data_IF_811700221115
#
_entry.id   IF_811700221115
#
_cell.length_a   1.000
_cell.length_b   1.000
_cell.length_c   1.000
_cell.angle_alpha   90.00
_cell.angle_beta   90.00
_cell.angle_gamma   90.00
#
_symmetry.space_group_name_H-M   'P 1'
#
loop_
_entity.id
_entity.type
_entity.pdbx_description
1 polymer ?
#
# COMPACT_ATOMS: atom_id res chain seq x y z
N UNK A 1 8.89 9.60 27.24
CA UNK A 1 8.29 9.17 25.93
C UNK A 1 8.99 8.96 24.81
N UNK A 2 9.27 8.11 24.36
CA UNK A 2 9.89 8.13 23.22
C UNK A 2 8.85 8.64 21.30
N UNK A 3 9.70 9.48 21.20
CA UNK A 3 8.95 9.98 20.00
C UNK A 3 8.50 9.12 18.92
N UNK A 4 7.33 8.30 18.53
CA UNK A 4 6.70 7.37 17.40
C UNK A 4 7.46 7.56 16.45
N UNK A 5 8.45 6.68 15.84
CA UNK A 5 9.57 6.49 14.15
C UNK A 5 8.49 6.41 13.28
N UNK A 6 9.19 6.95 12.32
CA UNK A 6 8.77 7.15 11.06
C UNK A 6 7.72 6.38 10.10
N UNK A 7 8.09 4.66 10.53
CA UNK A 7 7.54 4.19 10.09
C UNK A 7 5.91 4.30 11.12
N UNK A 8 5.79 3.73 12.52
CA UNK A 8 4.53 4.08 13.20
C UNK A 8 3.84 5.44 12.52
N UNK A 9 4.63 6.89 12.29
CA UNK A 9 3.51 8.04 11.84
C UNK A 9 3.05 7.72 10.31
N UNK A 10 3.72 6.97 9.88
CA UNK A 10 3.32 6.95 8.63
C UNK A 10 1.90 5.96 8.88
N UNK A 11 2.14 4.90 9.10
CA UNK A 11 1.36 3.78 9.57
C UNK A 11 -0.28 4.37 10.26
N UNK A 12 0.19 5.43 10.69
CA UNK A 12 -1.08 6.15 11.69
C UNK A 12 -1.75 6.93 10.95
N UNK A 13 -0.77 8.15 10.39
CA UNK A 13 -1.60 8.75 9.23
C UNK A 13 -2.21 7.90 7.78
N UNK A 14 -1.92 6.88 7.42
CA UNK A 14 -2.49 5.99 6.52
C UNK A 14 -4.13 5.15 7.11
N UNK A 15 -3.72 4.86 8.20
CA UNK A 15 -5.16 4.16 8.89
C UNK A 15 -6.39 5.43 8.85
N UNK A 16 -5.51 6.51 9.50
CA UNK A 16 -6.43 8.08 9.75
C UNK A 16 -7.04 7.92 7.87
N UNK A 17 -7.08 8.04 6.86
CA UNK A 17 -8.03 7.97 5.12
C UNK A 17 -8.55 6.95 5.38
N UNK A 18 -8.47 6.11 5.77
CA UNK A 18 -9.45 4.85 5.78
C UNK A 18 -10.46 4.87 7.18
N UNK A 19 -10.34 5.92 7.96
CA UNK A 19 -11.07 6.05 9.07
C UNK A 19 -12.34 6.93 8.58
N UNK A 20 -12.02 7.65 7.70
CA UNK A 20 -13.43 8.33 6.83
C UNK A 20 -13.64 9.43 8.01
N UNK A 21 -13.55 10.66 7.98
CA UNK A 21 -14.33 11.81 7.80
C UNK A 21 -13.27 12.93 9.81
N UNK A 22 -13.05 11.93 9.75
CA UNK A 22 -12.54 12.24 11.39
C UNK A 22 -11.39 14.18 11.10
N UNK A 23 -10.63 14.00 10.08
CA UNK A 23 -9.67 15.07 9.95
C UNK A 23 -10.46 15.63 8.61
N UNK A 24 -10.29 17.24 8.04
CA UNK A 24 -10.46 17.39 6.91
C UNK A 24 -9.18 17.19 6.03
N UNK A 25 -9.59 17.19 5.11
CA UNK A 25 -8.89 16.30 3.46
C UNK A 25 -7.04 17.59 3.35
N UNK A 26 -7.22 18.70 3.49
CA UNK A 26 -5.64 19.26 3.60
C UNK A 26 -5.12 18.90 5.42
N UNK A 27 -5.40 18.31 6.43
CA UNK A 27 -4.94 17.93 7.32
C UNK A 27 -4.35 16.54 7.49
N UNK A 28 -5.26 15.49 6.95
CA UNK A 28 -4.98 14.41 6.51
C UNK A 28 -3.62 14.20 5.44
N UNK A 29 -3.45 15.08 4.10
CA UNK A 29 -2.72 15.70 3.13
C UNK A 29 -1.57 15.85 3.69
N UNK A 30 -0.81 16.91 4.57
CA UNK A 30 -0.67 17.16 5.58
C UNK A 30 0.35 16.33 6.49
N UNK A 31 -0.52 15.80 7.26
CA UNK A 31 0.17 14.33 7.63
C UNK A 31 0.77 13.50 7.23
N UNK A 32 0.21 12.91 5.98
CA UNK A 32 0.76 11.25 5.65
C UNK A 32 1.86 12.00 4.74
N UNK A 33 2.18 13.48 4.06
CA UNK A 33 3.31 13.94 3.20
C UNK A 33 4.39 14.49 3.87
N UNK A 34 4.34 14.42 4.98
CA UNK A 34 4.32 14.62 6.60
C UNK A 34 5.66 13.48 6.82
N UNK A 35 4.85 12.17 7.26
CA UNK A 35 5.58 10.99 7.56
C UNK A 35 5.90 10.09 6.22
N UNK A 36 5.65 10.50 5.24
CA UNK A 36 6.34 9.80 3.95
C UNK A 36 7.35 10.56 3.81
N UNK A 37 7.72 11.50 3.86
CA UNK A 37 9.00 12.48 4.07
C UNK A 37 10.00 11.82 4.69
N UNK A 38 9.59 11.82 6.06
CA UNK A 38 10.15 11.77 7.43
C UNK A 38 10.93 10.28 7.09
N UNK A 39 9.90 8.81 6.55
CA UNK A 39 10.59 8.01 6.36
C UNK A 39 11.19 7.84 4.99
N UNK A 40 10.92 8.41 4.08
CA UNK A 40 11.85 8.75 2.80
C UNK A 40 13.15 9.17 2.70
N UNK A 41 12.95 10.21 3.72
CA UNK A 41 14.39 10.98 4.09
C UNK A 41 15.07 9.51 4.86
N UNK A 42 15.21 8.60 5.43
CA UNK A 42 15.23 7.30 6.06
C UNK A 42 15.89 6.37 5.06
N UNK A 43 14.80 6.34 4.25
CA UNK A 43 14.99 4.97 3.00
C UNK A 43 15.78 5.56 2.10
N UNK A 44 14.98 6.56 1.41
CA UNK A 44 15.54 6.95 -0.10
C UNK A 44 16.59 8.22 0.06
N UNK A 45 16.29 8.83 0.83
CA UNK A 45 17.71 10.44 1.10
C UNK A 45 16.94 11.07 -0.57
N UNK A 46 18.02 11.42 -1.06
CA UNK A 46 17.64 12.81 -1.83
C UNK A 46 17.05 11.82 -3.53
N UNK A 47 17.44 10.87 -3.57
CA UNK A 47 16.02 9.88 -4.64
C UNK A 47 14.97 10.25 -4.29
N UNK A 48 14.11 10.44 -3.31
CA UNK A 48 12.88 10.63 -2.84
C UNK A 48 12.07 11.31 -4.03
N UNK A 49 10.97 10.84 -4.28
CA UNK A 49 9.82 11.31 -5.07
C UNK A 49 8.46 11.48 -5.00
N UNK A 50 8.52 11.33 -3.26
CA UNK A 50 7.01 11.44 -2.28
C UNK A 50 6.43 12.80 -2.63
N UNK A 51 7.10 13.77 -2.48
CA UNK A 51 6.53 14.95 -2.98
C UNK A 51 5.62 15.09 -4.54
N UNK A 52 5.61 14.54 -5.43
CA UNK A 52 4.98 13.81 -6.19
C UNK A 52 3.62 13.62 -6.00
N UNK A 53 3.18 12.82 -4.61
CA UNK A 53 1.76 12.54 -4.44
C UNK A 53 1.53 13.43 -3.13
N UNK A 54 -0.09 12.92 -3.39
CA UNK A 54 -0.80 14.15 -1.91
C UNK A 54 -1.66 12.76 -1.73
N UNK A 55 -2.51 13.27 -0.24
CA UNK A 55 -3.35 12.29 0.00
C UNK A 55 -4.71 13.61 -1.17
N UNK A 56 -5.93 13.20 -1.90
CA UNK A 56 -7.00 13.90 -2.12
C UNK A 56 -7.64 13.16 -2.46
N UNK A 57 -9.42 13.77 -2.95
CA UNK A 57 -10.42 12.84 -2.95
C UNK A 57 -10.78 12.32 -4.35
N UNK A 58 -11.53 12.24 -4.55
CA UNK A 58 -12.21 11.53 -6.18
C UNK A 58 -13.86 11.50 -6.26
N UNK A 59 -14.68 11.76 -6.63
CA UNK A 59 -15.96 11.64 -6.73
C UNK A 59 -16.46 10.06 -7.29
N UNK A 60 -16.87 9.45 -7.04
CA UNK A 60 -17.06 8.02 -6.90
C UNK A 60 -19.09 8.53 -7.27
N UNK A 61 -19.63 7.61 -7.57
CA UNK A 61 -21.00 7.43 -8.09
C UNK A 61 -21.30 7.03 -6.68
N UNK A 62 -21.17 6.55 -5.95
CA UNK A 62 -22.07 6.54 -4.79
C UNK A 62 -21.36 7.44 -3.42
N UNK A 63 -20.24 8.55 -4.05
CA UNK A 63 -20.29 9.27 -3.37
C UNK A 63 -18.64 9.78 -3.26
N UNK A 64 -17.71 10.59 -2.24
CA UNK A 64 -16.23 11.04 -2.25
C UNK A 64 -15.83 10.36 -1.69
N UNK A 65 -14.18 9.50 -2.50
CA UNK A 65 -13.70 8.50 -1.43
C UNK A 65 -12.27 9.68 -1.52
N UNK A 66 -11.39 9.32 -0.33
CA UNK A 66 -10.04 9.71 0.38
C UNK A 66 -9.00 8.98 -0.27
N UNK A 67 -8.23 8.93 -1.19
CA UNK A 67 -6.84 8.26 -1.13
C UNK A 67 -5.42 9.01 -1.39
N UNK A 68 -4.24 8.00 -1.63
CA UNK A 68 -3.06 8.45 -2.19
C UNK A 68 -3.60 8.54 -3.72
N UNK A 69 -2.73 9.78 -4.17
CA UNK A 69 -2.74 10.04 -5.65
C UNK A 69 -1.68 10.62 -6.63
N UNK A 70 -1.91 10.92 -7.58
CA UNK A 70 -0.40 11.89 -7.79
C UNK A 70 -0.86 13.20 -7.61
N UNK A 71 -0.20 13.98 -7.23
CA UNK A 71 -0.47 15.68 -7.65
C UNK A 71 -0.99 16.37 -8.15
N UNK A 72 0.12 16.09 -9.61
CA UNK A 72 -0.83 16.72 -10.47
C UNK A 72 -1.52 16.37 -11.74
N UNK A 73 -1.10 14.91 -11.82
CA UNK A 73 -1.90 14.43 -12.66
C UNK A 73 -3.56 13.00 -12.04
N UNK A 74 -4.40 14.03 -11.80
CA UNK A 74 -5.22 13.11 -10.96
C UNK A 74 -5.87 12.12 -10.64
N UNK A 75 -5.24 10.87 -10.75
CA UNK A 75 -5.27 9.62 -10.51
C UNK A 75 -4.49 8.70 -9.31
N UNK A 76 -5.69 7.80 -8.91
CA UNK A 76 -5.38 7.24 -7.38
C UNK A 76 -3.87 5.82 -7.77
N UNK A 77 -3.23 6.34 -6.54
CA UNK A 77 -1.62 5.12 -6.72
C UNK A 77 -2.34 3.46 -7.20
N UNK A 78 -3.93 2.83 -6.23
CA UNK A 78 -4.34 1.77 -6.83
C UNK A 78 -4.34 1.54 -8.57
N UNK A 79 -4.83 2.73 -8.50
CA UNK A 79 -5.37 2.63 -10.31
C UNK A 79 -4.37 2.78 -11.52
N UNK A 80 -3.45 2.87 -11.11
CA UNK A 80 -2.21 2.83 -11.77
C UNK A 80 -1.37 1.12 -11.52
N UNK A 81 -1.31 0.95 -10.27
CA UNK A 81 -1.11 -0.42 -10.40
C UNK A 81 -1.85 -1.52 -10.76
N UNK A 82 -3.18 -1.30 -10.98
CA UNK A 82 -4.06 -2.51 -11.62
C UNK A 82 -3.78 -2.14 -12.77
N UNK A 83 -3.38 -0.89 -13.48
CA UNK A 83 -2.74 -0.66 -15.32
C UNK A 83 -1.46 -1.71 -15.12
N UNK A 84 -0.64 -2.12 -14.16
CA UNK A 84 0.40 -2.77 -14.71
C UNK A 84 0.42 -4.03 -14.28
N UNK A 85 -1.18 -4.64 -14.45
CA UNK A 85 -1.40 -5.93 -14.31
C UNK A 85 -0.81 -6.40 -15.33
N UNK A 86 -0.29 -7.77 -15.49
CA UNK A 86 0.25 -8.98 -16.55
C UNK A 86 1.82 -8.11 -16.81
N UNK A 87 2.44 -7.28 -16.20
CA UNK A 87 3.33 -6.72 -16.44
C UNK A 87 4.74 -7.80 -16.09
N UNK A 88 6.28 -7.65 -16.93
CA UNK A 88 6.73 -8.41 -16.59
C UNK A 88 7.74 -8.30 -15.96
N UNK A 89 8.52 -8.80 -14.80
CA UNK A 89 9.80 -8.73 -14.25
C UNK A 89 10.46 -7.69 -14.54
N UNK A 90 10.88 -6.41 -14.55
CA UNK A 90 11.80 -5.60 -15.01
C UNK A 90 13.14 -6.22 -14.90
N UNK A 91 13.98 -6.14 -15.79
CA UNK A 91 15.05 -6.46 -15.70
C UNK A 91 15.97 -5.91 -14.83
N UNK A 92 15.91 -4.77 -14.07
CA UNK A 92 16.88 -4.07 -13.47
C UNK A 92 16.62 -5.31 -12.37
N UNK A 93 15.36 -5.08 -11.04
CA UNK A 93 14.85 -6.15 -10.16
C UNK A 93 15.09 -7.35 -10.71
N UNK A 94 15.30 -8.12 -11.88
CA UNK A 94 15.52 -9.28 -11.98
C UNK A 94 17.48 -9.48 -11.87
N UNK A 95 17.94 -8.70 -12.54
CA UNK A 95 19.28 -8.77 -12.04
C UNK A 95 19.76 -8.81 -10.67
N UNK A 96 18.87 -7.92 -9.95
CA UNK A 96 19.07 -7.71 -8.13
C UNK A 96 18.49 -9.04 -7.90
N UNK A 97 17.20 -9.49 -8.25
CA UNK A 97 16.63 -11.02 -7.35
C UNK A 97 16.60 -11.79 -8.44
N UNK A 98 17.57 -12.63 -8.72
CA UNK A 98 17.49 -13.41 -9.82
C UNK A 98 16.38 -14.75 -9.39
N UNK A 99 16.43 -14.65 -8.12
CA UNK A 99 15.34 -15.63 -7.63
C UNK A 99 13.43 -15.51 -7.69
N UNK A 100 13.35 -14.34 -7.87
CA UNK A 100 11.89 -13.99 -8.57
C UNK A 100 11.39 -13.71 -9.41
N UNK A 101 10.50 -15.04 -9.23
CA UNK A 101 9.61 -15.10 -10.43
C UNK A 101 8.51 -14.38 -10.80
N UNK A 102 7.67 -14.70 -12.00
CA UNK A 102 6.74 -13.45 -12.57
C UNK A 102 5.61 -13.90 -11.53
N UNK A 103 5.31 -14.82 -11.01
CA UNK A 103 4.32 -15.36 -10.45
C UNK A 103 4.51 -14.69 -9.14
N UNK A 104 5.90 -14.38 -8.67
CA UNK A 104 5.58 -13.75 -7.38
C UNK A 104 5.66 -12.06 -7.34
N UNK A 105 6.19 -11.95 -8.69
CA UNK A 105 5.68 -10.33 -9.23
C UNK A 105 4.19 -9.87 -9.57
N UNK A 106 3.54 -11.01 -9.76
CA UNK A 106 2.22 -10.30 -9.79
C UNK A 106 1.67 -10.76 -8.54
N UNK A 107 2.05 -11.74 -7.82
CA UNK A 107 1.89 -11.31 -6.74
C UNK A 107 1.52 -10.61 -5.90
N UNK A 108 2.89 -9.75 -5.90
CA UNK A 108 3.03 -8.46 -5.44
C UNK A 108 2.85 -7.30 -5.67
N UNK A 109 2.13 -7.29 -7.07
CA UNK A 109 1.46 -5.85 -7.26
C UNK A 109 0.35 -6.22 -7.10
N UNK A 110 -0.44 -7.34 -6.75
CA UNK A 110 -1.55 -8.17 -6.35
C UNK A 110 -1.84 -7.57 -4.82
N UNK A 111 -1.11 -7.76 -4.18
CA UNK A 111 -1.14 -7.39 -2.95
C UNK A 111 -0.68 -6.18 -2.73
N UNK A 112 0.28 -5.12 -3.58
CA UNK A 112 0.85 -3.71 -2.99
C UNK A 112 -0.95 -2.85 -3.41
N UNK A 113 -1.67 -3.13 -4.91
CA UNK A 113 -2.92 -2.79 -4.63
C UNK A 113 -3.93 -2.45 -4.62
N UNK A 114 -3.99 -4.35 -3.60
CA UNK A 114 -5.03 -4.44 -2.17
C UNK A 114 -4.87 -3.40 -1.09
N UNK A 115 -3.83 -3.64 -0.70
CA UNK A 115 -3.22 -2.65 0.85
C UNK A 115 -3.65 -1.16 0.21
N UNK A 116 -3.04 -0.71 -1.10
CA UNK A 116 -3.32 0.87 -1.12
C UNK A 116 -5.42 1.33 -1.17
N UNK A 117 -5.91 -0.42 -1.97
CA UNK A 117 -7.08 0.01 -1.55
C UNK A 117 -7.78 0.31 -0.74
N UNK A 118 -7.32 -0.82 0.09
CA UNK A 118 -7.72 -1.16 1.74
C UNK A 118 -7.44 0.02 2.93
N UNK A 119 -6.61 0.91 2.26
CA UNK A 119 -5.89 2.09 3.18
C UNK A 119 -6.94 3.54 2.49
N UNK A 120 -7.86 3.62 1.41
CA UNK A 120 -8.38 4.67 0.56
C UNK A 120 -10.02 4.83 1.80
N UNK A 121 -10.55 5.84 1.88
CA UNK A 121 -11.60 6.01 2.34
C UNK A 121 -13.07 5.34 1.92
N UNK A 122 -13.93 4.84 2.58
CA UNK A 122 -15.14 4.41 1.84
C UNK A 122 -15.45 5.43 1.24
N UNK A 123 -16.59 5.83 0.20
CA UNK A 123 -17.14 6.70 -0.50
C UNK A 123 -18.31 7.27 0.59
N UNK A 124 -18.11 8.73 0.56
CA UNK A 124 -18.95 9.17 1.72
C UNK A 124 -20.33 9.82 0.56
N UNK A 125 -21.88 9.74 0.83
CA UNK A 125 -22.49 10.97 -0.54
C UNK A 125 -22.29 12.19 -0.14
N UNK A 126 -21.34 13.04 -1.27
CA UNK A 126 -21.93 14.15 -1.13
C UNK A 126 -23.04 14.81 -1.43
N UNK A 127 -23.49 15.83 -0.04
CA UNK A 127 -24.82 16.64 0.02
C UNK A 127 -25.14 16.89 -1.01
N UNK A 128 -25.87 16.83 -2.29
CA UNK A 128 -27.19 17.25 -3.43
C UNK A 128 -27.64 18.06 -2.82
N UNK A 129 -27.19 19.53 -3.49
CA UNK A 129 -28.06 20.82 -3.32
C UNK A 129 -29.75 20.66 -3.51
N UNK A 130 -30.32 21.27 -2.70
CA UNK A 130 -32.04 20.33 -2.29
C UNK A 130 -32.90 20.91 -3.82
N UNK A 131 -32.89 19.55 -3.98
CA UNK A 131 -33.86 19.72 -5.32
C UNK A 131 -33.08 18.39 -6.35
N UNK A 132 -32.37 17.74 -5.95
CA UNK A 132 -32.25 16.24 -7.10
C UNK A 132 -32.54 14.97 -6.24
N UNK A 133 -33.34 14.44 -5.54
CA UNK A 133 -33.48 12.90 -4.90
C UNK A 133 -33.96 12.29 -6.54
N UNK A 134 -32.49 12.00 -6.62
CA UNK A 134 -32.33 10.44 -7.74
C UNK A 134 -32.19 9.18 -6.49
N UNK A 135 -33.29 7.91 -6.61
CA UNK A 135 -33.06 6.96 -5.92
C UNK A 135 -31.81 6.51 -5.48
N UNK A 136 -30.96 7.13 -4.65
CA UNK A 136 -29.54 6.57 -4.00
C UNK A 136 -29.80 5.16 -3.35
N UNK A 137 -29.56 4.37 -4.01
CA UNK A 137 -29.00 2.96 -3.24
C UNK A 137 -28.71 2.69 -1.65
N UNK A 138 -29.09 2.33 -1.29
CA UNK A 138 -28.54 2.07 0.75
C UNK A 138 -27.10 1.47 0.31
N UNK A 139 -26.45 2.86 1.65
CA UNK A 139 -24.66 2.31 1.72
C UNK A 139 -24.63 1.07 2.38
N UNK A 140 -23.47 0.68 1.17
CA UNK A 140 -22.71 -0.62 2.19
C UNK A 140 -22.12 0.03 3.33
N UNK A 141 -22.65 -1.23 4.22
CA UNK A 141 -21.81 -1.17 5.91
C UNK A 141 -20.44 -0.52 5.29
N UNK A 142 -19.77 -0.55 6.47
CA UNK A 142 -18.00 -0.16 6.39
C UNK A 142 -17.85 -1.90 6.36
N UNK A 143 -16.97 -1.94 5.49
CA UNK A 143 -16.49 -3.72 5.14
C UNK A 143 -15.96 -4.30 6.73
N UNK A 144 -16.02 -5.17 6.89
CA UNK A 144 -15.85 -5.73 8.08
C UNK A 144 -14.50 -6.27 7.45
N UNK A 145 -14.57 -7.14 6.47
CA UNK A 145 -13.55 -7.33 5.37
C UNK A 145 -11.48 -6.12 5.61
N UNK A 146 -12.54 -5.05 5.25
CA UNK A 146 -11.67 -3.76 5.20
C UNK A 146 -10.84 -3.80 6.55
N UNK A 147 -12.10 -3.79 7.84
CA UNK A 147 -11.06 -3.45 9.02
C UNK A 147 -10.62 -4.21 9.68
N UNK A 148 -10.86 -6.11 8.99
CA UNK A 148 -10.10 -6.92 9.13
C UNK A 148 -8.70 -7.19 8.68
N UNK A 149 -8.60 -6.16 7.32
CA UNK A 149 -7.60 -6.83 6.69
C UNK A 149 -6.12 -5.33 7.39
N UNK A 150 -6.78 -4.11 7.70
CA UNK A 150 -6.17 -2.90 8.34
C UNK A 150 -5.48 -3.48 9.77
N UNK A 151 -6.16 -4.31 10.34
CA UNK A 151 -5.73 -4.68 11.88
C UNK A 151 -4.72 -5.75 11.51
N UNK A 152 -5.68 -6.78 10.72
CA UNK A 152 -3.99 -7.62 9.86
C UNK A 152 -2.41 -7.31 9.74
N UNK A 153 -2.43 -6.35 8.70
CA UNK A 153 -1.08 -4.62 8.39
C UNK A 153 -0.63 -4.97 9.77
N UNK A 154 -1.74 -3.84 10.72
CA UNK A 154 -1.18 -3.12 11.84
C UNK A 154 -0.38 -4.29 13.23
N UNK A 155 -1.01 -5.22 12.64
CA UNK A 155 -0.53 -6.58 13.81
C UNK A 155 0.97 -6.98 13.39
N UNK A 156 1.16 -7.30 12.16
CA UNK A 156 2.69 -7.34 11.65
C UNK A 156 3.58 -5.96 12.39
N UNK A 157 3.49 -5.02 12.68
CA UNK A 157 5.02 -4.36 13.13
C UNK A 157 3.95 -4.06 14.81
N UNK A 158 2.78 -4.56 15.24
CA UNK A 158 2.89 -4.38 16.82
C UNK A 158 2.49 -5.49 17.50
N UNK A 159 2.49 -6.90 16.88
CA UNK A 159 2.50 -7.90 17.85
C UNK A 159 3.14 -9.10 17.63
N UNK A 160 4.44 -8.77 18.79
CA UNK A 160 5.63 -9.23 18.70
C UNK A 160 5.36 -10.82 19.80
N UNK A 161 3.83 -11.02 19.96
CA UNK A 161 3.35 -12.23 20.56
C UNK A 161 2.63 -13.26 19.72
N UNK A 162 2.42 -12.89 17.92
CA UNK A 162 2.17 -13.99 17.31
C UNK A 162 3.22 -14.85 16.65
N UNK A 163 3.09 -15.96 16.69
CA UNK A 163 4.32 -16.27 15.75
C UNK A 163 4.04 -16.18 14.01
N UNK A 164 5.15 -16.43 13.25
CA UNK A 164 5.59 -15.68 12.31
C UNK A 164 3.86 -16.63 11.27
N UNK A 165 3.44 -18.04 11.45
CA UNK A 165 2.19 -18.69 10.65
C UNK A 165 1.07 -18.14 11.07
N UNK A 166 1.53 -18.03 12.40
CA UNK A 166 0.30 -16.93 12.99
C UNK A 166 -0.68 -15.52 11.88
N UNK A 167 0.68 -14.87 11.87
CA UNK A 167 0.93 -13.85 11.53
C UNK A 167 0.73 -14.28 10.01
N UNK A 168 0.85 -14.81 9.08
CA UNK A 168 0.90 -15.61 7.95
C UNK A 168 -0.36 -15.71 7.66
N UNK A 169 -0.79 -16.87 8.12
CA UNK A 169 -2.88 -17.52 8.37
C UNK A 169 -3.43 -15.97 8.05
N UNK A 170 -2.91 -15.18 9.72
CA UNK A 170 -4.30 -13.92 9.48
C UNK A 170 -4.34 -12.91 8.45
N UNK A 171 -2.75 -13.05 7.70
CA UNK A 171 -2.95 -11.92 6.62
C UNK A 171 -3.28 -12.57 5.74
N UNK A 172 -3.54 -13.76 5.37
CA UNK A 172 -4.02 -14.19 3.95
C UNK A 172 -5.41 -14.16 4.25
N UNK A 173 -6.38 -14.84 5.59
CA UNK A 173 -7.38 -15.08 5.73
C UNK A 173 -8.00 -13.31 5.39
N UNK A 174 -7.78 -11.98 6.08
CA UNK A 174 -8.00 -10.76 5.83
C UNK A 174 -8.37 -10.37 4.19
N UNK A 175 -6.91 -10.51 3.55
CA UNK A 175 -6.61 -10.48 2.15
C UNK A 175 -7.78 -10.83 1.43
N UNK A 176 -7.90 -12.60 1.21
CA UNK A 176 -9.05 -13.10 1.05
C UNK A 176 -10.67 -12.44 1.00
N UNK A 177 -10.68 -12.79 2.46
CA UNK A 177 -11.83 -12.07 2.75
C UNK A 177 -12.25 -10.56 1.95
N UNK A 178 -11.29 -9.42 2.30
CA UNK A 178 -11.70 -8.23 1.45
C UNK A 178 -11.42 -7.95 -0.13
N UNK A 179 -10.79 -9.51 -0.97
CA UNK A 179 -10.45 -9.12 -2.04
C UNK A 179 -11.40 -10.28 -2.77
N UNK A 180 -12.19 -11.09 -2.57
CA UNK A 180 -13.35 -12.16 -2.33
C UNK A 180 -11.97 -13.33 -3.05
N UNK A 181 -12.93 -14.62 -2.71
CA UNK A 181 -12.22 -15.65 -3.32
C UNK A 181 -12.33 -16.37 -3.93
N UNK A 182 -11.79 -15.59 -5.31
CA UNK A 182 -11.36 -15.60 -6.68
C UNK A 182 -10.14 -16.69 -6.89
N UNK A 183 -10.01 -17.54 -8.14
CA UNK A 183 -9.07 -18.57 -8.15
C UNK A 183 -7.74 -17.53 -8.48
N UNK A 184 -7.87 -16.53 -8.97
CA UNK A 184 -6.38 -15.83 -9.05
C UNK A 184 -5.49 -15.50 -7.65
N UNK A 185 -7.07 -14.76 -6.95
CA UNK A 185 -6.79 -14.27 -5.58
C UNK A 185 -6.19 -15.28 -4.80
N UNK A 186 -6.57 -16.35 -4.90
CA UNK A 186 -5.99 -17.63 -4.17
C UNK A 186 -4.91 -17.95 -4.27
N UNK A 187 -4.21 -17.75 -5.22
CA UNK A 187 -2.94 -18.58 -5.90
C UNK A 187 -1.94 -17.51 -5.00
N UNK A 188 -2.10 -16.36 -5.54
CA UNK A 188 -1.25 -14.67 -5.16
C UNK A 188 -1.22 -14.51 -3.73
N UNK A 189 -2.32 -14.63 -2.59
CA UNK A 189 -2.23 -14.68 -1.50
C UNK A 189 -0.45 -15.80 -0.92
N UNK A 190 -1.11 -17.24 -1.69
CA UNK A 190 -0.12 -18.05 -1.10
C UNK A 190 1.59 -17.70 -1.31
N UNK A 191 2.02 -16.60 -2.32
CA UNK A 191 2.83 -15.96 -2.39
C UNK A 191 3.11 -15.00 -1.32
N UNK A 192 2.71 -14.41 -0.25
CA UNK A 192 2.72 -13.39 0.42
C UNK A 192 2.76 -14.19 1.95
N UNK A 193 4.16 -13.96 2.82
CA UNK A 193 4.19 -14.15 3.85
C UNK A 193 4.34 -13.59 4.83
N UNK A 194 4.23 -13.56 6.20
CA UNK A 194 5.15 -12.91 6.93
C UNK A 194 6.08 -13.47 7.66
N UNK A 195 7.40 -12.77 7.37
CA UNK A 195 8.83 -13.74 8.30
C UNK A 195 9.28 -12.87 8.99
N UNK A 196 9.89 -13.56 10.48
CA UNK A 196 10.82 -13.07 10.69
C UNK A 196 12.14 -13.10 10.91
N UNK A 197 12.89 -11.51 10.97
CA UNK A 197 14.53 -11.94 10.01
C UNK A 197 14.70 -12.34 10.80
N UNK A 198 16.23 -12.97 10.60
CA UNK A 198 17.08 -14.02 11.21
C UNK A 198 17.66 -12.89 12.53
N UNK A 199 18.12 -13.81 13.78
CA UNK A 199 19.13 -12.60 14.82
C UNK A 199 19.89 -12.25 14.35
N UNK A 200 20.53 -11.22 14.99
CA UNK A 200 19.95 -10.64 16.22
C UNK A 200 18.25 -9.80 15.79
N UNK A 201 18.07 -9.67 14.56
CA UNK A 201 16.66 -8.76 14.07
C UNK A 201 15.54 -9.83 14.31
N UNK A 202 14.90 -9.93 15.28
CA UNK A 202 13.52 -11.18 15.12
C UNK A 202 12.36 -10.16 14.24
N UNK A 203 12.48 -8.63 13.89
CA UNK A 203 11.66 -8.21 13.02
C UNK A 203 10.43 -9.07 12.23
N UNK A 204 9.21 -8.81 12.31
CA UNK A 204 8.06 -9.03 11.30
C UNK A 204 8.19 -8.69 10.07
N UNK A 205 8.38 -9.23 8.75
CA UNK A 205 8.72 -8.79 7.60
C UNK A 205 7.44 -8.97 6.42
N UNK A 206 7.39 -7.97 5.81
CA UNK A 206 6.06 -8.62 4.70
C UNK A 206 7.12 -9.27 3.50
N UNK A 207 6.97 -10.64 3.25
CA UNK A 207 8.20 -11.59 2.34
C UNK A 207 7.15 -11.83 1.31
N UNK A 208 8.01 -12.46 0.35
CA UNK A 208 7.75 -13.61 -0.99
C UNK A 208 7.95 -14.62 -0.48
N UNK A 209 6.78 -15.66 0.06
CA UNK A 209 6.96 -16.97 0.13
C UNK A 209 8.13 -17.60 -0.03
N UNK A 210 8.19 -17.76 -1.21
CA UNK A 210 9.52 -19.05 -1.71
C UNK A 210 10.79 -18.06 -2.07
N UNK A 211 10.70 -16.92 -2.69
CA UNK A 211 12.15 -16.20 -2.49
C UNK A 211 12.75 -15.84 -0.83
N UNK A 212 11.69 -15.64 -0.27
CA UNK A 212 12.27 -15.12 1.03
C UNK A 212 12.51 -13.42 0.58
N UNK A 213 11.97 -12.97 -0.11
CA UNK A 213 12.58 -11.36 -0.31
C UNK A 213 11.26 -10.36 0.40
N UNK A 214 12.20 -9.58 0.81
CA UNK A 214 11.03 -8.22 1.51
C UNK A 214 10.16 -7.50 0.75
N UNK A 215 9.12 -7.45 0.72
CA UNK A 215 8.42 -7.01 -0.39
C UNK A 215 8.65 -5.25 -0.55
N UNK A 216 8.65 -4.86 -0.19
CA UNK A 216 8.87 -3.01 0.16
C UNK A 216 10.55 -3.20 -0.52
N UNK A 217 11.26 -4.04 -0.32
CA UNK A 217 12.71 -4.19 -0.84
C UNK A 217 12.56 -4.50 -2.34
N UNK A 218 11.84 -5.21 -3.05
CA UNK A 218 11.28 -5.54 -4.47
C UNK A 218 11.11 -4.35 -4.97
N UNK A 219 10.04 -3.98 -4.39
CA UNK A 219 9.30 -2.24 -5.06
C UNK A 219 10.53 -1.49 -5.13
N UNK A 220 11.24 -1.07 -4.01
CA UNK A 220 12.30 -0.37 -4.01
C UNK A 220 13.40 -0.41 -5.06
N UNK A 221 13.80 -1.62 -5.44
CA UNK A 221 14.24 -1.81 -6.22
C UNK A 221 13.81 -1.97 -7.77
N UNK A 222 12.69 -1.82 -7.96
CA UNK A 222 12.37 -1.33 -8.96
C UNK A 222 12.27 0.21 -9.55
N UNK A 223 12.21 1.15 -8.07
CA UNK A 223 12.90 2.08 -8.71
C UNK A 223 14.00 2.80 -10.26
N UNK A 224 13.69 3.32 -11.18
CA UNK A 224 13.87 3.95 -12.30
C UNK A 224 13.89 2.91 -13.21
N UNK A 225 12.95 1.91 -13.17
CA UNK A 225 12.23 0.82 -14.13
C UNK A 225 11.92 1.66 -14.92
N UNK A 226 11.42 0.99 -16.62
CA UNK A 226 10.17 1.60 -17.09
C UNK A 226 9.27 1.32 -16.72
N UNK A 227 7.96 2.58 -17.62
CA UNK A 227 6.75 2.42 -17.04
C UNK A 227 6.14 1.34 -17.52
N UNK A 228 5.23 0.52 -17.59
CA UNK A 228 4.96 -1.05 -18.00
C UNK A 228 3.99 -0.37 -19.18
N UNK A 229 3.92 -1.16 -20.25
CA UNK A 229 3.23 -0.51 -21.62
C UNK A 229 1.25 -0.32 -21.26
N UNK A 230 1.20 -1.66 -20.40
CA UNK A 230 -0.18 -1.23 -20.33
C UNK A 230 -0.87 -0.50 -19.18
N UNK A 231 0.38 0.45 -18.57
CA UNK A 231 0.10 1.98 -17.82
C UNK A 231 0.01 2.96 -18.53
N UNK A 232 1.40 2.39 -20.06
CA UNK A 232 1.18 3.66 -20.57
C UNK A 232 -0.16 3.93 -21.82
N UNK A 233 -0.79 2.27 -22.14
CA UNK A 233 -1.85 2.36 -22.38
C UNK A 233 -3.37 3.39 -22.16
N UNK A 234 -3.20 2.92 -20.32
CA UNK A 234 -4.06 4.02 -19.72
C UNK A 234 -3.92 5.47 -19.45
N UNK A 235 -2.39 5.15 -18.94
CA UNK A 235 -1.86 6.85 -18.90
C UNK A 235 -1.09 7.13 -19.72
N UNK A 236 -1.29 7.52 -21.07
CA UNK A 236 0.15 8.07 -21.86
C UNK A 236 1.07 9.22 -21.65
N UNK A 237 0.36 10.01 -20.82
CA UNK A 237 0.60 11.30 -20.10
C UNK A 237 1.69 11.41 -18.88
N UNK A 238 1.79 9.65 -18.31
CA UNK A 238 2.59 9.73 -17.33
C UNK A 238 4.28 9.41 -17.29
N UNK A 239 4.28 10.54 -16.26
CA UNK A 239 5.98 10.49 -16.65
C UNK A 239 6.88 9.34 -15.63
N UNK A 240 7.94 9.31 -16.08
CA UNK A 240 8.60 8.14 -15.38
C UNK A 240 9.11 8.49 -13.81
N UNK A 241 8.99 10.12 -13.65
CA UNK A 241 9.54 10.09 -11.86
C UNK A 241 7.74 10.06 -11.32
N UNK A 242 7.15 10.41 -12.44
CA UNK A 242 5.71 9.93 -11.09
C UNK A 242 5.25 8.31 -11.24
N UNK A 243 5.61 8.13 -12.07
CA UNK A 243 5.71 6.13 -12.01
C UNK A 243 6.59 5.84 -10.66
N UNK A 244 8.25 6.69 -10.90
CA UNK A 244 8.92 6.25 -9.67
C UNK A 244 8.07 6.27 -8.47
N UNK A 245 7.36 7.48 -8.43
CA UNK A 245 6.71 8.01 -7.13
C UNK A 245 5.65 6.93 -6.67
N UNK A 246 4.86 6.57 -7.29
CA UNK A 246 4.14 5.32 -6.73
C UNK A 246 4.70 4.41 -6.38
N UNK A 247 5.74 3.36 -6.98
CA UNK A 247 6.68 2.37 -6.86
C UNK A 247 7.13 3.11 -5.08
N UNK A 248 7.64 4.04 -4.98
CA UNK A 248 8.41 4.20 -3.98
C UNK A 248 7.20 4.54 -2.69
N UNK A 249 6.23 5.32 -3.05
CA UNK A 249 5.40 5.12 -2.22
C UNK A 249 4.35 4.28 -1.71
N UNK A 250 4.48 3.34 -2.64
CA UNK A 250 4.04 2.02 -2.25
C UNK A 250 4.68 1.18 -1.98
N UNK A 251 6.07 1.14 -1.89
CA UNK A 251 7.17 0.77 -0.56
C UNK A 251 7.03 0.87 0.39
N UNK A 252 6.84 2.23 0.68
CA UNK A 252 7.47 2.80 2.20
C UNK A 252 5.92 2.76 2.71
N UNK A 253 4.37 2.59 1.76
CA UNK A 253 3.85 2.24 2.87
C UNK A 253 3.29 0.69 3.43
N UNK A 254 4.07 0.21 2.81
CA UNK A 254 4.26 -1.84 2.79
C UNK A 254 5.43 -1.52 4.45
N UNK A 255 6.19 -0.71 4.29
CA UNK A 255 7.67 -0.93 5.02
C UNK A 255 6.73 -0.48 6.14
N UNK A 256 6.18 0.78 6.26
CA UNK A 256 5.18 1.08 7.50
C UNK A 256 4.69 -0.05 8.33
N UNK A 257 4.11 -0.99 7.65
CA UNK A 257 3.48 -2.14 8.20
C UNK A 257 4.42 -3.48 8.59
N UNK A 258 5.65 -3.01 8.56
CA UNK A 258 6.67 -3.76 9.04
C UNK A 258 6.76 -3.58 10.17
N UNK A 259 7.82 -4.68 11.20
CA UNK A 259 8.16 -4.46 12.54
C UNK A 259 9.28 -3.52 12.38
N UNK A 260 9.43 -2.23 13.14
CA UNK A 260 10.58 -2.05 13.57
C UNK A 260 12.09 -2.45 13.84
N UNK A 261 13.12 -2.32 13.22
CA UNK A 261 14.13 -2.67 13.60
C UNK A 261 14.82 -2.41 15.02
N UNK A 262 14.88 -3.60 16.13
CA UNK A 262 15.42 -2.95 17.13
C UNK A 262 16.21 -2.61 17.13
N UNK A 263 16.37 -1.20 17.63
CA UNK A 263 17.64 -0.35 18.00
C UNK A 263 18.15 -1.02 19.24
N UNK A 264 20.02 -1.61 18.31
CA UNK A 264 21.08 -1.88 19.22
C UNK A 264 21.35 -0.15 20.00
N UNK A 265 20.31 -0.77 20.66
CA UNK A 265 20.85 0.12 22.50
C UNK A 265 22.09 -0.60 22.89
N UNK A 266 23.07 -1.05 22.74
CA UNK A 266 24.09 -0.93 23.16
C UNK A 266 24.82 0.13 23.59
#
# INVERSE_FOLDING_TARGET
MSSPSPRSRLRDALLLIGAGGQLPEAELASRVGTALRDLADEVLGDSSRVELVTVGGDAHSWGWNLGIRLTDYDVRLPDLLWSADDSAVPPQVQENRPRLTQEEWEALLLFSKLVLTVLESEPVPVDAPAGQQTQRSPRPTRSVAREQLCQALAAIAEHSGLSQEELTAHLRSALLDFASETPDNKEAVQHIAVVRARQPDERALLCLSRSGYAIGQVLLGADGCPIPDGVLDDFPDLTRDEWNAVIQVTALTLLAFEAEPTDATG
#
